data_IF_400288766049
#
_entry.id   IF_400288766049
#
_cell.length_a   1.000
_cell.length_b   1.000
_cell.length_c   1.000
_cell.angle_alpha   90.00
_cell.angle_beta   90.00
_cell.angle_gamma   90.00
#
_symmetry.space_group_name_H-M   'P 1'
#
loop_
_entity.id
_entity.type
_entity.pdbx_description
1 polymer ?
#
# COMPACT_ATOMS: atom_id res chain seq x y z
N UNK A 1 -2.20 -0.42 -24.12
CA UNK A 1 -0.58 0.11 -23.99
C UNK A 1 0.09 -0.86 -22.62
N UNK A 2 1.11 -1.72 -23.51
CA UNK A 2 2.54 -2.55 -22.72
C UNK A 2 3.23 -1.63 -21.73
N UNK A 3 3.38 -0.66 -21.75
CA UNK A 3 4.02 0.02 -21.15
C UNK A 3 4.37 -0.03 -19.15
N UNK A 4 5.90 -1.24 -18.96
CA UNK A 4 5.28 -1.01 -17.57
C UNK A 4 5.01 -0.21 -16.66
N UNK A 5 4.27 -0.31 -15.20
CA UNK A 5 3.58 0.62 -15.16
C UNK A 5 4.69 1.49 -14.24
N UNK A 6 5.63 1.37 -13.90
CA UNK A 6 6.74 2.13 -12.92
C UNK A 6 7.39 3.02 -13.99
N UNK A 7 7.49 2.68 -15.47
CA UNK A 7 7.70 3.50 -16.22
C UNK A 7 7.21 4.58 -16.71
N UNK A 8 5.47 3.75 -17.16
CA UNK A 8 4.57 5.15 -17.62
C UNK A 8 4.34 6.06 -16.05
N UNK A 9 4.40 5.66 -14.33
CA UNK A 9 4.12 6.15 -13.65
C UNK A 9 5.58 7.38 -13.66
N UNK A 10 6.41 7.30 -14.02
CA UNK A 10 7.71 7.79 -13.95
C UNK A 10 7.48 9.14 -14.93
N UNK A 11 7.16 8.49 -16.40
CA UNK A 11 6.81 9.29 -17.52
C UNK A 11 5.92 10.51 -16.77
N UNK A 12 4.53 10.08 -16.42
CA UNK A 12 3.41 10.98 -16.00
C UNK A 12 4.28 12.13 -15.04
N UNK A 13 4.64 11.60 -14.04
CA UNK A 13 5.37 13.03 -13.18
C UNK A 13 6.00 13.74 -13.86
N UNK A 14 7.23 13.07 -14.98
CA UNK A 14 7.93 14.12 -15.64
C UNK A 14 6.94 14.77 -16.21
N UNK A 15 6.10 14.60 -17.30
CA UNK A 15 5.25 15.94 -17.82
C UNK A 15 4.66 16.53 -17.22
N UNK A 16 4.12 16.19 -15.25
CA UNK A 16 3.80 17.42 -14.41
C UNK A 16 4.84 18.24 -14.18
N UNK A 17 5.28 17.69 -13.64
CA UNK A 17 7.00 18.18 -13.07
C UNK A 17 7.12 19.62 -14.36
N UNK A 18 7.41 19.41 -15.83
CA UNK A 18 7.66 20.19 -17.34
C UNK A 18 6.55 21.15 -17.26
N UNK A 19 5.57 20.71 -16.42
CA UNK A 19 4.05 22.06 -16.53
C UNK A 19 2.82 21.52 -17.40
N UNK A 20 2.88 20.25 -18.25
CA UNK A 20 2.63 20.24 -18.92
C UNK A 20 1.07 19.08 -17.83
N UNK A 21 0.97 19.17 -16.89
CA UNK A 21 -0.02 18.82 -16.39
C UNK A 21 -1.80 19.26 -16.27
N UNK A 22 -2.32 18.45 -15.86
CA UNK A 22 -3.66 18.49 -16.46
C UNK A 22 -4.91 18.92 -14.78
N UNK A 23 -5.85 19.25 -15.07
CA UNK A 23 -7.04 19.85 -14.39
C UNK A 23 -6.73 20.74 -13.52
N UNK A 24 -7.75 21.20 -12.40
CA UNK A 24 -7.66 22.23 -11.56
C UNK A 24 -6.24 22.67 -10.57
N UNK A 25 -5.48 21.41 -10.34
CA UNK A 25 -4.22 21.62 -9.77
C UNK A 25 -2.97 21.22 -10.34
N UNK A 26 -3.24 20.99 -11.69
CA UNK A 26 -1.96 20.91 -12.84
C UNK A 26 -1.39 19.60 -11.57
N UNK A 27 -2.00 18.68 -11.84
CA UNK A 27 -0.87 17.59 -11.09
C UNK A 27 -1.31 16.15 -11.63
N UNK A 28 -1.97 15.76 -12.54
CA UNK A 28 -2.55 14.77 -13.71
C UNK A 28 -1.68 14.87 -15.10
N UNK A 29 -2.07 13.23 -15.69
CA UNK A 29 -2.32 13.69 -16.75
C UNK A 29 -3.57 12.60 -17.44
N UNK A 30 -3.69 12.51 -18.50
CA UNK A 30 -5.14 12.18 -18.90
C UNK A 30 -4.67 10.33 -19.43
N UNK A 31 -5.40 9.66 -18.48
CA UNK A 31 -5.85 8.42 -19.35
C UNK A 31 -6.98 8.13 -20.30
N UNK A 32 -7.18 8.29 -21.41
CA UNK A 32 -8.10 8.28 -22.60
C UNK A 32 -8.28 6.99 -22.94
N UNK A 33 -9.42 6.63 -23.02
CA UNK A 33 -10.07 5.41 -23.77
C UNK A 33 -10.50 5.16 -24.70
N UNK A 34 -10.76 6.76 -25.39
CA UNK A 34 -11.64 7.30 -26.82
C UNK A 34 -11.12 6.54 -28.04
N UNK A 35 -10.08 6.63 -28.35
CA UNK A 35 -9.56 5.26 -29.22
C UNK A 35 -9.54 3.61 -29.19
N UNK A 36 -9.85 3.15 -27.61
CA UNK A 36 -9.95 1.82 -27.76
C UNK A 36 -11.26 1.05 -27.61
N UNK A 37 -12.20 2.76 -26.95
CA UNK A 37 -13.42 2.61 -27.04
C UNK A 37 -14.16 2.49 -28.51
N UNK A 38 -13.95 3.24 -29.52
CA UNK A 38 -13.67 2.99 -31.19
C UNK A 38 -13.37 2.09 -32.01
N UNK A 39 -12.04 1.69 -31.54
CA UNK A 39 -11.58 0.64 -32.03
C UNK A 39 -11.83 -0.86 -31.54
N UNK A 40 -12.42 -1.11 -30.26
CA UNK A 40 -12.89 -1.97 -29.26
C UNK A 40 -14.60 -2.22 -29.04
N UNK A 41 -15.01 -1.15 -29.22
CA UNK A 41 -16.79 -0.81 -29.03
C UNK A 41 -16.73 -0.91 -27.27
N UNK A 42 -17.59 0.11 -26.95
CA UNK A 42 -17.71 0.53 -25.67
C UNK A 42 -18.72 -1.16 -24.70
N UNK A 43 -18.95 -1.93 -25.44
CA UNK A 43 -19.46 -3.34 -24.36
C UNK A 43 -18.31 -3.68 -24.56
N UNK A 44 -16.89 -4.25 -25.13
CA UNK A 44 -15.78 -4.69 -24.63
C UNK A 44 -14.85 -3.95 -23.80
N UNK A 45 -15.19 -2.78 -23.57
CA UNK A 45 -14.46 -1.86 -22.77
C UNK A 45 -15.60 -2.05 -21.44
N UNK A 46 -16.30 -1.93 -21.50
CA UNK A 46 -17.05 -1.28 -19.80
C UNK A 46 -17.47 -3.20 -19.79
N UNK A 47 -16.88 -4.27 -20.11
CA UNK A 47 -16.99 -5.85 -19.31
C UNK A 47 -15.38 -5.71 -19.14
N UNK A 48 -14.51 -5.11 -19.33
CA UNK A 48 -12.86 -5.22 -19.02
C UNK A 48 -13.19 -4.03 -17.88
N UNK A 49 -13.39 -2.90 -17.92
CA UNK A 49 -12.83 -1.38 -17.06
C UNK A 49 -14.41 -1.01 -16.55
N UNK A 50 -15.62 -1.46 -16.80
CA UNK A 50 -16.81 -0.82 -16.18
C UNK A 50 -16.64 0.07 -14.72
N UNK A 51 -16.42 -1.63 -13.90
CA UNK A 51 -16.34 -1.00 -12.64
C UNK A 51 -15.43 0.35 -12.07
N UNK A 52 -14.19 0.24 -13.32
CA UNK A 52 -13.21 1.54 -12.70
C UNK A 52 -14.06 3.08 -13.08
N UNK A 53 -14.66 2.40 -14.47
CA UNK A 53 -15.22 3.69 -15.26
C UNK A 53 -16.83 4.59 -14.14
N UNK A 54 -17.29 3.32 -13.62
CA UNK A 54 -18.08 3.51 -12.43
C UNK A 54 -17.84 4.49 -11.15
N UNK A 55 -16.96 4.31 -10.49
CA UNK A 55 -16.10 4.59 -9.54
C UNK A 55 -15.60 5.60 -9.88
N UNK A 56 -14.78 6.14 -10.97
CA UNK A 56 -14.70 7.45 -11.57
C UNK A 56 -15.71 8.59 -11.74
N UNK A 57 -16.83 8.40 -12.27
CA UNK A 57 -17.85 9.17 -12.54
C UNK A 57 -18.25 9.39 -11.04
N UNK A 58 -18.48 8.40 -10.06
CA UNK A 58 -19.01 8.76 -8.77
C UNK A 58 -18.11 9.06 -7.72
N UNK A 59 -16.92 9.28 -8.41
CA UNK A 59 -15.80 10.37 -7.67
C UNK A 59 -16.04 11.63 -7.99
N UNK A 60 -15.97 11.89 -9.51
CA UNK A 60 -15.81 12.90 -10.18
C UNK A 60 -16.70 13.69 -10.91
N UNK A 61 -17.88 12.61 -10.77
CA UNK A 61 -19.21 13.41 -12.28
C UNK A 61 -18.73 13.21 -13.69
N UNK A 62 -17.62 12.78 -13.77
CA UNK A 62 -17.39 12.89 -15.47
C UNK A 62 -17.17 11.25 -15.52
N UNK A 63 -18.09 11.23 -16.80
CA UNK A 63 -18.05 9.87 -17.89
C UNK A 63 -16.84 9.42 -18.66
N UNK A 64 -16.08 8.72 -18.19
CA UNK A 64 -15.16 8.20 -18.45
C UNK A 64 -15.17 7.67 -20.15
N UNK A 65 -16.65 7.64 -20.28
CA UNK A 65 -16.75 7.01 -22.03
C UNK A 65 -17.12 8.09 -22.94
N UNK A 66 -17.09 9.14 -21.95
CA UNK A 66 -16.89 10.59 -23.07
C UNK A 66 -15.58 11.45 -23.01
N UNK A 67 -15.38 11.56 -21.75
CA UNK A 67 -14.29 12.49 -21.46
C UNK A 67 -12.52 10.91 -20.58
N UNK A 68 -11.30 11.51 -21.00
CA UNK A 68 -10.78 11.35 -20.17
C UNK A 68 -10.54 11.85 -18.85
N UNK A 69 -10.30 10.51 -18.37
CA UNK A 69 -10.00 10.15 -16.84
C UNK A 69 -8.85 10.68 -16.30
N UNK A 70 -8.60 11.92 -15.54
CA UNK A 70 -7.68 12.61 -15.17
C UNK A 70 -7.44 11.63 -13.77
N UNK A 71 -5.60 11.17 -13.56
CA UNK A 71 -5.04 10.22 -13.31
C UNK A 71 -3.79 10.87 -12.73
N UNK A 72 -2.89 11.16 -11.28
CA UNK A 72 -1.90 11.56 -10.82
C UNK A 72 -1.20 10.25 -10.23
N UNK A 73 -0.02 9.68 -10.63
CA UNK A 73 1.58 9.11 -9.70
C UNK A 73 0.72 9.40 -8.40
N UNK A 74 1.06 8.29 -7.45
CA UNK A 74 0.88 8.40 -6.14
C UNK A 74 1.76 7.11 -5.60
N UNK A 75 2.44 7.20 -4.55
CA UNK A 75 2.84 6.26 -3.54
C UNK A 75 1.74 5.63 -3.24
N UNK A 76 1.69 4.27 -4.14
CA UNK A 76 0.66 3.10 -3.64
C UNK A 76 1.21 1.80 -2.75
N UNK A 77 2.35 1.37 -2.89
CA UNK A 77 2.90 0.45 -1.54
C UNK A 77 4.53 0.80 -2.09
N UNK A 78 4.94 0.02 -0.31
CA UNK A 78 6.18 0.33 -0.04
C UNK A 78 6.70 -0.47 -0.12
N UNK A 79 7.56 -1.08 -0.81
CA UNK A 79 8.65 -2.25 -1.71
C UNK A 79 9.42 -2.21 -0.08
N UNK A 80 9.72 -3.18 0.54
CA UNK A 80 10.47 -3.44 1.74
C UNK A 80 9.98 -3.47 2.96
N UNK A 81 10.75 -3.28 4.35
CA UNK A 81 9.98 -3.37 5.62
C UNK A 81 10.91 -3.96 6.31
N UNK A 82 9.94 -4.20 7.50
CA UNK A 82 10.87 -5.53 8.68
C UNK A 82 11.03 -6.79 8.10
N UNK A 83 12.50 -7.03 8.26
CA UNK A 83 12.78 -8.19 8.32
C UNK A 83 11.92 -9.68 9.49
N UNK A 84 11.65 -10.34 8.36
CA UNK A 84 10.71 -11.25 9.12
C UNK A 84 11.15 -12.99 8.99
N UNK A 85 11.24 -13.55 9.41
CA UNK A 85 12.04 -14.99 9.45
C UNK A 85 10.34 -16.08 8.64
N UNK A 86 10.42 -17.10 8.30
CA UNK A 86 9.41 -17.95 7.77
C UNK A 86 8.21 -18.23 8.75
N UNK A 87 8.16 -17.81 9.98
CA UNK A 87 7.16 -18.03 11.04
C UNK A 87 6.49 -16.35 10.66
N UNK A 88 6.83 -14.82 10.44
CA UNK A 88 6.69 -13.86 10.19
C UNK A 88 7.18 -13.42 11.62
N UNK A 89 8.16 -13.70 11.87
CA UNK A 89 8.54 -13.13 13.23
C UNK A 89 9.76 -12.16 12.88
N UNK A 90 9.89 -11.25 13.51
CA UNK A 90 11.06 -10.74 13.12
C UNK A 90 12.35 -10.44 14.03
N UNK A 91 13.48 -9.40 13.83
CA UNK A 91 14.69 -9.98 14.74
C UNK A 91 14.28 -9.55 16.32
N UNK A 92 12.81 -9.23 16.98
CA UNK A 92 12.56 -9.16 18.05
C UNK A 92 11.61 -9.94 18.54
N UNK A 93 11.67 -11.22 19.53
CA UNK A 93 11.16 -12.17 19.93
C UNK A 93 9.87 -11.51 20.25
N UNK A 94 8.61 -12.33 19.61
CA UNK A 94 7.06 -12.03 19.72
C UNK A 94 6.85 -10.81 19.03
N UNK A 95 7.60 -9.93 17.96
CA UNK A 95 7.50 -8.74 17.16
C UNK A 95 6.55 -9.59 15.18
N UNK A 96 5.83 -9.82 15.86
CA UNK A 96 5.25 -10.48 14.33
C UNK A 96 4.97 -9.54 13.17
N UNK A 97 4.95 -9.33 11.48
CA UNK A 97 5.02 -8.65 10.75
C UNK A 97 4.56 -9.40 9.44
N UNK A 98 3.19 -9.12 9.08
CA UNK A 98 2.75 -9.41 7.62
C UNK A 98 2.61 -8.50 6.51
N UNK A 99 2.01 -8.94 5.64
CA UNK A 99 1.70 -7.83 4.26
C UNK A 99 2.81 -6.74 4.04
N UNK A 100 2.25 -5.44 3.95
CA UNK A 100 3.55 -4.49 3.13
C UNK A 100 4.23 -4.18 4.51
N UNK A 101 3.74 -4.24 5.46
CA UNK A 101 4.88 -4.05 6.30
C UNK A 101 6.25 -4.98 6.79
N UNK A 102 6.35 -6.34 5.69
CA UNK A 102 7.14 -6.86 6.01
C UNK A 102 8.12 -6.78 4.65
N UNK A 103 9.50 -7.28 4.45
CA UNK A 103 10.31 -7.38 3.40
C UNK A 103 10.11 -8.11 2.82
N UNK A 104 10.10 -8.94 3.11
CA UNK A 104 10.23 -10.82 2.02
C UNK A 104 9.29 -10.95 0.60
N UNK A 105 8.76 -10.49 0.22
CA UNK A 105 7.82 -10.96 -1.06
C UNK A 105 8.30 -10.31 -2.34
N UNK A 106 8.47 -8.99 -2.65
CA UNK A 106 8.52 -8.53 -3.56
C UNK A 106 9.72 -7.72 -4.00
N UNK A 107 11.15 -7.86 -3.59
CA UNK A 107 12.15 -7.64 -3.38
C UNK A 107 11.97 -5.82 -3.74
N UNK A 108 12.74 -5.53 -4.97
CA UNK A 108 12.55 -3.56 -5.56
C UNK A 108 11.07 -3.31 -6.63
N UNK A 109 10.37 -4.24 -6.81
CA UNK A 109 9.14 -4.19 -7.54
C UNK A 109 8.15 -5.27 -7.53
N UNK A 110 7.16 -4.96 -7.16
CA UNK A 110 5.81 -5.71 -6.52
C UNK A 110 5.09 -5.87 -7.79
N UNK A 111 4.92 -6.99 -7.90
CA UNK A 111 3.97 -7.70 -9.69
C UNK A 111 2.33 -6.99 -8.81
N UNK A 112 1.81 -6.57 -10.01
CA UNK A 112 0.45 -6.13 -9.89
C UNK A 112 -0.54 -7.45 -8.66
N UNK A 113 -1.15 -6.53 -8.29
CA UNK A 113 -2.18 -8.14 -7.23
C UNK A 113 -1.69 -8.93 -6.19
N UNK A 114 -0.26 -8.36 -6.16
CA UNK A 114 0.54 -9.12 -5.49
C UNK A 114 0.93 -8.99 -4.19
N UNK A 115 -0.08 -7.75 -3.39
CA UNK A 115 -0.23 -7.18 -2.26
C UNK A 115 -0.83 -8.16 -1.35
N UNK A 116 -2.50 -7.84 -2.01
CA UNK A 116 -3.52 -8.21 -1.25
C UNK A 116 -3.01 -9.87 -1.42
N UNK A 117 -2.45 -10.61 -2.28
CA UNK A 117 -2.20 -12.13 -2.01
C UNK A 117 -1.71 -12.41 -0.87
N UNK A 118 0.10 -11.45 -0.63
CA UNK A 118 0.84 -11.41 0.29
C UNK A 118 -0.10 -10.99 1.53
N UNK A 119 -0.46 -10.36 1.80
CA UNK A 119 -1.34 -9.87 3.41
C UNK A 119 -2.70 -10.71 3.58
N UNK A 120 -3.26 -11.38 2.34
CA UNK A 120 -4.04 -12.29 2.89
C UNK A 120 -3.33 -13.16 3.09
N UNK A 121 -2.60 -14.07 2.70
CA UNK A 121 -1.51 -15.35 3.17
C UNK A 121 -0.86 -15.15 4.14
N UNK A 122 -0.64 -14.04 5.09
CA UNK A 122 0.22 -13.77 5.85
C UNK A 122 -0.78 -14.02 7.13
N UNK A 123 -1.86 -13.02 6.80
CA UNK A 123 -3.07 -12.64 8.35
C UNK A 123 -4.04 -13.90 7.98
N UNK A 124 -4.60 -14.85 6.97
CA UNK A 124 -5.09 -15.73 7.04
C UNK A 124 -4.29 -17.27 7.38
N UNK A 125 -3.16 -17.55 7.00
CA UNK A 125 -2.58 -18.86 7.13
C UNK A 125 -1.34 -18.85 7.82
N UNK A 126 -0.55 -18.31 7.64
CA UNK A 126 0.78 -18.10 8.62
C UNK A 126 0.87 -17.57 9.37
N UNK A 127 0.09 -16.19 10.19
CA UNK A 127 -0.16 -15.64 11.35
C UNK A 127 -0.46 -16.58 12.49
N UNK A 128 -2.11 -17.09 11.85
CA UNK A 128 -3.00 -17.54 12.89
C UNK A 128 -1.80 -19.08 13.68
N UNK A 129 -1.05 -19.74 12.47
CA UNK A 129 -0.11 -20.88 13.31
C UNK A 129 0.73 -20.37 13.90
N UNK A 130 1.63 -19.45 13.64
CA UNK A 130 2.75 -19.15 14.07
C UNK A 130 3.27 -18.27 15.53
N UNK A 131 1.58 -17.56 15.37
CA UNK A 131 1.63 -16.82 16.86
C UNK A 131 1.01 -18.04 17.74
N UNK A 132 0.21 -18.70 17.93
CA UNK A 132 -0.51 -19.04 18.95
C UNK A 132 0.66 -20.51 19.22
N UNK A 133 1.62 -20.75 18.04
CA UNK A 133 2.62 -22.01 18.40
C UNK A 133 3.97 -21.06 19.03
N UNK A 134 4.08 -19.63 18.84
CA UNK A 134 5.47 -18.91 19.74
C UNK A 134 4.50 -18.66 21.17
N UNK A 135 3.51 -18.53 21.29
CA UNK A 135 2.20 -18.02 22.99
C UNK A 135 2.62 -19.27 23.46
N UNK A 136 2.45 -20.44 22.51
CA UNK A 136 2.55 -21.94 23.67
C UNK A 136 3.66 -22.02 25.00
N UNK A 137 4.42 -21.12 24.60
CA UNK A 137 5.68 -21.87 24.67
C UNK A 137 5.53 -20.78 26.88
N UNK A 138 4.41 -20.02 26.91
CA UNK A 138 4.11 -18.84 27.46
C UNK A 138 3.12 -19.21 28.36
N UNK A 139 2.21 -20.07 28.16
CA UNK A 139 1.18 -20.59 28.50
C UNK A 139 1.50 -20.59 30.11
N UNK A 140 0.62 -19.90 31.12
CA UNK A 140 0.95 -20.70 32.98
C UNK A 140 1.51 -19.85 33.55
N UNK A 141 2.90 -19.49 32.69
CA UNK A 141 4.16 -18.67 33.26
C UNK A 141 3.71 -17.25 33.38
N UNK A 142 3.87 -16.48 34.69
CA UNK A 142 4.07 -15.48 35.07
C UNK A 142 4.36 -14.42 33.98
N UNK A 143 3.52 -13.78 33.93
CA UNK A 143 3.47 -12.25 33.11
C UNK A 143 4.19 -10.89 34.00
N UNK A 144 4.30 -9.96 33.04
CA UNK A 144 5.11 -8.75 33.46
C UNK A 144 3.87 -8.12 33.86
N UNK A 145 3.36 -7.44 35.14
CA UNK A 145 1.97 -6.82 34.69
C UNK A 145 2.11 -5.36 34.88
N UNK A 146 1.32 -4.82 33.78
CA UNK A 146 1.60 -3.18 32.55
C UNK A 146 1.86 -2.05 33.55
N UNK A 147 1.81 -2.26 34.96
CA UNK A 147 1.84 -1.28 35.80
C UNK A 147 3.55 -1.55 36.71
N UNK A 148 4.31 -2.43 35.65
CA UNK A 148 5.69 -2.85 36.21
C UNK A 148 6.69 -1.86 35.92
N UNK A 149 7.43 -1.33 36.71
CA UNK A 149 8.36 0.00 36.52
C UNK A 149 8.82 -0.04 35.27
N UNK A 150 9.36 -1.60 34.86
CA UNK A 150 10.22 -1.27 33.49
C UNK A 150 9.14 -1.38 32.22
N UNK A 151 8.01 -1.70 32.29
CA UNK A 151 6.78 -1.52 31.40
C UNK A 151 6.62 0.17 31.15
N UNK A 152 6.55 0.72 32.12
CA UNK A 152 6.43 2.05 32.40
C UNK A 152 7.37 3.22 31.80
N UNK A 153 8.90 2.28 32.14
CA UNK A 153 9.94 3.33 31.78
C UNK A 153 10.11 3.33 30.00
N UNK A 154 9.88 2.00 29.65
CA UNK A 154 9.63 1.55 28.30
C UNK A 154 8.54 2.36 27.36
N UNK A 155 7.54 2.60 28.01
CA UNK A 155 5.93 3.15 27.47
C UNK A 155 6.75 4.72 27.18
N UNK A 156 7.65 5.48 28.38
CA UNK A 156 7.63 6.87 28.55
C UNK A 156 9.13 7.01 27.58
N UNK A 157 9.93 6.01 27.55
CA UNK A 157 11.14 6.04 26.32
C UNK A 157 10.14 6.07 24.94
N UNK A 158 9.42 5.12 24.48
CA UNK A 158 8.60 5.51 23.23
C UNK A 158 7.99 6.91 22.98
N UNK A 159 6.97 6.92 23.90
CA UNK A 159 6.30 8.68 24.32
C UNK A 159 7.43 9.73 23.77
N UNK A 160 8.13 9.81 24.71
CA UNK A 160 9.72 11.08 24.09
C UNK A 160 10.43 10.95 22.97
N UNK A 161 10.56 9.84 22.16
CA UNK A 161 10.93 9.49 20.79
C UNK A 161 9.57 10.10 19.67
N UNK A 162 8.79 9.79 20.08
CA UNK A 162 7.12 10.39 19.40
C UNK A 162 7.15 11.54 19.59
N UNK A 163 6.83 12.26 20.20
CA UNK A 163 6.98 13.20 20.41
C UNK A 163 8.14 14.05 19.71
N UNK A 164 9.34 13.50 19.91
CA UNK A 164 10.36 14.25 18.80
C UNK A 164 10.47 13.97 17.82
N UNK A 165 10.00 13.30 17.07
CA UNK A 165 9.65 12.53 15.87
C UNK A 165 8.52 13.67 15.09
N UNK A 166 7.55 13.92 15.98
CA UNK A 166 6.51 14.85 15.77
C UNK A 166 6.65 15.85 15.63
N UNK A 167 7.66 17.10 16.66
CA UNK A 167 8.32 18.15 16.16
C UNK A 167 8.74 18.18 15.26
N UNK A 168 9.19 17.31 14.79
CA UNK A 168 9.74 17.42 13.03
C UNK A 168 8.98 17.52 12.03
N UNK A 169 7.76 17.95 12.17
CA UNK A 169 6.56 17.26 11.24
C UNK A 169 6.60 18.61 11.04
N UNK A 170 6.43 19.23 12.05
CA UNK A 170 5.67 20.44 12.15
C UNK A 170 7.31 22.02 11.90
N UNK A 171 8.71 21.63 11.03
CA UNK A 171 8.66 22.52 10.31
C UNK A 171 8.90 23.01 9.09
#
# INVERSE_FOLDING_TARGET
NLTPRDVASRNARTQIESGHGVGPLKNSVYLDFRDAIERLGKKTIAERYGNLFDMYLDATGENPYEVPMRIAPGAHFTMGGLWVDYDQMSTIPGLFVGGEASNNYHGANRLGANSLLSASVDGWFTLPLTVPNYLAGFVGKPVLPLDAPEVSAAIERVQKRTDALLSLIHI
#
